data_IF_254465567574
#
_entry.id   IF_254465567574
#
_cell.length_a   1.000
_cell.length_b   1.000
_cell.length_c   1.000
_cell.angle_alpha   90.00
_cell.angle_beta   90.00
_cell.angle_gamma   90.00
#
_symmetry.space_group_name_H-M   'P 1'
#
loop_
_entity.id
_entity.type
_entity.pdbx_description
1 polymer ?
#
# COMPACT_ATOMS: atom_id res chain seq x y z
N UNK A 1 -14.29 -14.88 -13.00
CA UNK A 1 -13.09 -14.81 -12.18
C UNK A 1 -12.86 -13.16 -12.44
N UNK A 2 -12.25 -12.15 -11.60
CA UNK A 2 -11.76 -11.21 -11.43
C UNK A 2 -10.12 -11.36 -12.20
N UNK A 3 -10.05 -10.80 -13.61
CA UNK A 3 -8.74 -11.43 -14.20
C UNK A 3 -7.77 -10.26 -13.69
N UNK A 4 -6.51 -11.02 -12.76
CA UNK A 4 -5.59 -10.00 -12.16
C UNK A 4 -4.59 -9.91 -12.82
N UNK A 5 -4.79 -10.15 -14.11
CA UNK A 5 -3.59 -9.64 -14.92
C UNK A 5 -3.28 -8.30 -15.27
N UNK A 6 -4.15 -7.47 -14.70
CA UNK A 6 -4.00 -5.59 -15.12
C UNK A 6 -3.84 -5.35 -13.33
N UNK A 7 -4.29 -5.85 -12.39
CA UNK A 7 -3.54 -4.95 -11.48
C UNK A 7 -2.28 -3.95 -11.10
N UNK A 8 -2.14 -2.86 -11.31
CA UNK A 8 -1.11 -1.93 -11.02
C UNK A 8 -0.95 -1.77 -9.75
N UNK A 9 0.31 -1.81 -9.06
CA UNK A 9 0.61 -1.38 -7.53
C UNK A 9 1.20 0.25 -7.58
N UNK A 10 0.54 1.40 -6.89
CA UNK A 10 1.44 2.07 -6.77
C UNK A 10 2.45 1.58 -5.85
N UNK A 11 3.90 2.69 -5.62
CA UNK A 11 5.25 2.17 -5.24
C UNK A 11 4.96 1.89 -3.87
N UNK A 12 5.70 1.67 -2.77
CA UNK A 12 5.68 1.23 -1.39
C UNK A 12 5.66 2.58 -0.43
N UNK A 13 6.61 3.91 -1.56
CA UNK A 13 6.71 5.43 -0.91
C UNK A 13 5.53 6.14 -1.48
N UNK A 14 4.52 5.52 -2.23
CA UNK A 14 3.67 6.54 -2.73
C UNK A 14 2.23 5.98 -2.06
N UNK A 15 1.39 7.15 -1.37
CA UNK A 15 0.47 7.41 -0.68
C UNK A 15 -0.17 7.90 -1.48
N UNK A 16 -2.19 6.80 -1.61
CA UNK A 16 -3.10 7.32 -2.27
C UNK A 16 -3.36 9.26 -2.38
N UNK A 17 -2.73 9.45 -1.06
CA UNK A 17 -3.15 10.83 -0.18
C UNK A 17 -1.84 11.77 -1.45
N UNK A 18 -0.59 11.36 -1.33
CA UNK A 18 0.04 12.19 -2.58
C UNK A 18 -0.26 11.95 -3.70
N UNK A 19 -1.02 11.07 -4.52
CA UNK A 19 -1.48 11.07 -5.51
C UNK A 19 -2.64 11.88 -5.37
N UNK A 20 -3.06 12.50 -5.02
CA UNK A 20 -4.26 13.48 -4.43
C UNK A 20 -3.22 15.11 -4.54
N UNK A 21 -2.22 14.91 -3.74
CA UNK A 21 -1.61 16.34 -3.86
C UNK A 21 -1.25 17.05 -5.00
N UNK A 22 -0.39 15.68 -5.99
CA UNK A 22 0.25 15.89 -7.32
C UNK A 22 -1.22 16.40 -8.23
N UNK A 23 -2.06 15.58 -8.23
CA UNK A 23 -3.05 15.62 -8.44
C UNK A 23 -4.02 17.31 -8.55
N UNK A 24 -3.76 18.03 -7.50
CA UNK A 24 -4.41 19.31 -7.20
C UNK A 24 -3.50 19.76 -7.35
N UNK A 25 -2.00 19.70 -7.92
CA UNK A 25 -1.11 21.02 -7.96
C UNK A 25 -0.89 20.99 -9.45
N UNK A 26 -1.36 20.08 -10.01
CA UNK A 26 -1.36 20.28 -11.45
C UNK A 26 -2.71 20.35 -12.07
N UNK A 27 -3.71 20.60 -11.36
CA UNK A 27 -5.20 21.51 -11.66
C UNK A 27 -4.65 22.88 -11.66
N UNK A 28 -4.02 23.17 -10.27
CA UNK A 28 -3.84 24.54 -10.77
C UNK A 28 -2.80 25.17 -11.75
N UNK A 29 -1.95 24.33 -11.94
CA UNK A 29 -1.22 24.91 -13.17
C UNK A 29 -1.40 24.82 -14.53
N UNK A 30 -2.80 23.97 -14.54
CA UNK A 30 -3.82 24.38 -15.56
C UNK A 30 -5.11 25.15 -15.54
N UNK A 31 -4.73 25.89 -14.19
CA UNK A 31 -5.66 27.42 -13.95
C UNK A 31 -7.45 26.47 -13.54
N UNK A 32 -7.46 24.89 -13.27
CA UNK A 32 -8.67 24.07 -13.26
C UNK A 32 -9.17 23.69 -12.08
N UNK A 33 -10.63 23.83 -11.59
CA UNK A 33 -10.71 23.86 -10.16
C UNK A 33 -10.28 22.12 -9.71
N UNK A 34 -10.02 21.94 -9.29
CA UNK A 34 -9.64 20.27 -8.46
C UNK A 34 -10.88 20.31 -7.32
N UNK A 35 -11.34 18.73 -7.95
CA UNK A 35 -12.67 17.99 -7.13
C UNK A 35 -12.00 17.97 -5.69
N UNK A 36 -12.79 18.00 -4.84
CA UNK A 36 -12.58 17.54 -3.50
C UNK A 36 -11.77 16.00 -2.99
N UNK A 37 -11.22 15.77 -2.54
CA UNK A 37 -10.14 14.69 -2.44
C UNK A 37 -11.58 13.26 -1.87
N UNK A 38 -11.90 13.62 -1.30
CA UNK A 38 -13.54 12.61 -1.03
C UNK A 38 -13.97 11.98 -2.33
N UNK A 39 -14.39 13.42 -3.31
CA UNK A 39 -15.03 12.83 -4.16
C UNK A 39 -13.95 12.55 -6.01
N UNK A 40 -12.44 12.45 -5.36
CA UNK A 40 -11.06 12.13 -5.90
C UNK A 40 -11.13 10.50 -5.69
N UNK A 41 -11.41 10.41 -4.47
CA UNK A 41 -10.99 8.85 -3.95
C UNK A 41 -12.94 7.74 -4.29
N UNK A 42 -13.80 8.56 -4.32
CA UNK A 42 -14.58 7.97 -4.96
C UNK A 42 -14.47 7.41 -6.28
N UNK A 43 -14.40 8.65 -7.39
CA UNK A 43 -13.96 8.41 -8.97
C UNK A 43 -12.73 7.95 -9.02
N UNK A 44 -11.33 7.60 -7.89
CA UNK A 44 -10.71 6.38 -8.16
C UNK A 44 -11.06 5.17 -7.91
N UNK A 45 -12.02 4.83 -7.01
CA UNK A 45 -12.52 3.75 -7.09
C UNK A 45 -13.47 2.93 -7.98
N UNK A 46 -14.40 3.79 -8.97
CA UNK A 46 -14.94 3.18 -9.73
C UNK A 46 -14.51 3.56 -11.09
N UNK A 47 -13.65 4.41 -11.25
CA UNK A 47 -12.84 3.74 -12.36
C UNK A 47 -11.71 3.35 -12.77
N UNK A 48 -11.07 3.30 -11.68
CA UNK A 48 -9.40 2.56 -11.29
C UNK A 48 -9.14 1.78 -10.15
N UNK A 49 -10.34 0.69 -10.23
CA UNK A 49 -10.11 -0.38 -9.18
C UNK A 49 -9.12 -0.93 -9.28
N UNK A 50 -8.54 -1.27 -10.45
CA UNK A 50 -7.54 -1.94 -11.01
C UNK A 50 -5.79 -1.67 -9.84
N UNK A 51 -5.96 -0.32 -9.86
CA UNK A 51 -4.98 0.19 -9.03
C UNK A 51 -5.12 0.17 -7.44
N UNK A 52 -4.03 -0.55 -6.77
CA UNK A 52 -3.78 -1.01 -5.29
C UNK A 52 -2.38 -0.53 -4.74
N UNK A 53 -2.81 -0.29 -3.36
CA UNK A 53 -1.47 -0.14 -2.69
C UNK A 53 -0.57 -1.63 -2.93
N UNK A 54 1.08 -1.51 -2.88
CA UNK A 54 1.75 -2.11 -2.78
C UNK A 54 1.39 -2.33 -1.01
N UNK A 55 1.02 -3.82 -0.97
CA UNK A 55 1.48 -4.10 0.61
C UNK A 55 2.61 -4.27 1.52
N UNK A 56 3.50 -3.45 2.58
CA UNK A 56 5.28 -3.58 2.70
C UNK A 56 5.82 -5.15 2.87
N UNK A 57 4.46 -6.17 2.54
CA UNK A 57 5.60 -7.35 2.80
C UNK A 57 5.57 -8.38 1.57
N UNK A 58 5.00 -7.52 0.43
CA UNK A 58 5.00 -7.98 -0.86
C UNK A 58 6.33 -7.05 -1.44
N UNK A 59 6.63 -6.67 -0.83
CA UNK A 59 8.22 -5.78 -1.41
C UNK A 59 9.30 -6.22 -0.67
N UNK A 60 9.76 -7.06 0.40
CA UNK A 60 10.56 -7.56 0.89
C UNK A 60 11.78 -8.43 -0.47
N UNK A 61 12.75 -7.97 -0.42
CA UNK A 61 13.75 -8.98 -0.95
C UNK A 61 14.30 -9.75 -0.29
N UNK A 62 14.46 -11.27 -0.99
CA UNK A 62 14.77 -12.91 -0.42
C UNK A 62 15.44 -12.47 1.31
N UNK A 63 16.58 -11.94 1.23
CA UNK A 63 17.08 -11.68 2.44
C UNK A 63 15.90 -10.80 3.21
N UNK A 64 15.47 -9.81 3.14
CA UNK A 64 14.90 -9.06 4.41
C UNK A 64 13.18 -9.94 4.27
N UNK A 65 12.83 -11.03 3.58
CA UNK A 65 12.16 -12.19 3.93
C UNK A 65 12.43 -13.06 5.04
N UNK A 66 13.72 -13.08 4.60
CA UNK A 66 14.08 -14.12 5.87
C UNK A 66 15.03 -13.56 7.16
N UNK A 67 15.03 -12.49 6.90
CA UNK A 67 15.37 -12.19 8.50
C UNK A 67 14.19 -11.66 9.36
N UNK A 68 13.24 -11.22 8.50
CA UNK A 68 11.78 -10.82 9.15
C UNK A 68 11.36 -12.59 9.74
N UNK A 69 11.15 -13.57 9.01
CA UNK A 69 10.66 -14.79 9.18
C UNK A 69 11.52 -15.25 10.62
N UNK A 70 13.04 -15.02 10.88
CA UNK A 70 14.25 -15.61 12.05
C UNK A 70 13.62 -14.51 13.28
N UNK A 71 13.57 -12.65 12.88
CA UNK A 71 12.82 -12.07 13.69
C UNK A 71 10.97 -12.82 14.80
N UNK A 72 10.40 -13.37 13.84
CA UNK A 72 8.65 -13.15 14.11
C UNK A 72 9.32 -15.04 15.02
N UNK A 73 10.09 -15.78 14.35
CA UNK A 73 10.40 -17.19 15.01
C UNK A 73 10.99 -16.55 16.15
N UNK A 74 11.97 -16.27 17.09
CA UNK A 74 12.28 -15.70 17.72
C UNK A 74 11.55 -14.86 19.22
N UNK A 75 10.26 -14.31 18.21
CA UNK A 75 9.78 -13.02 19.10
C UNK A 75 8.60 -14.57 19.59
N UNK A 76 8.14 -15.79 19.26
CA UNK A 76 7.68 -16.43 19.60
C UNK A 76 7.67 -17.26 20.59
N UNK A 77 9.75 -17.62 20.32
CA UNK A 77 10.22 -18.47 21.08
C UNK A 77 10.19 -18.00 22.61
N UNK A 78 9.98 -16.94 22.86
CA UNK A 78 10.09 -15.96 24.19
C UNK A 78 8.68 -16.29 24.79
N UNK A 79 7.38 -16.56 24.18
CA UNK A 79 6.04 -16.76 24.76
C UNK A 79 5.55 -17.93 24.97
N UNK A 80 6.52 -18.92 25.01
CA UNK A 80 6.86 -20.50 25.42
C UNK A 80 7.49 -20.88 26.40
N UNK A 81 7.90 -20.07 27.17
CA UNK A 81 8.45 -20.34 28.66
C UNK A 81 7.02 -20.17 29.85
N UNK A 82 5.94 -20.27 29.56
CA UNK A 82 5.29 -20.48 30.76
C UNK A 82 5.23 -21.86 31.25
N UNK A 83 6.02 -21.80 31.94
CA UNK A 83 6.21 -22.78 33.36
C UNK A 83 5.54 -24.18 33.41
N UNK A 84 6.68 -25.09 33.32
CA UNK A 84 6.22 -26.31 34.67
C UNK A 84 7.87 -26.69 34.53
N UNK A 85 8.13 -26.57 35.90
CA UNK A 85 7.12 -26.64 36.89
C UNK A 85 7.69 -25.85 38.73
#
# INVERSE_FOLDING_TARGET
MKSYENTKFLPCSTSKRQVYLEYAESCEGLYVKACAETTFNMLWRRYLPYIEKMKPMSDLCATCKEISGLIIRSANMQSDERITE
#
